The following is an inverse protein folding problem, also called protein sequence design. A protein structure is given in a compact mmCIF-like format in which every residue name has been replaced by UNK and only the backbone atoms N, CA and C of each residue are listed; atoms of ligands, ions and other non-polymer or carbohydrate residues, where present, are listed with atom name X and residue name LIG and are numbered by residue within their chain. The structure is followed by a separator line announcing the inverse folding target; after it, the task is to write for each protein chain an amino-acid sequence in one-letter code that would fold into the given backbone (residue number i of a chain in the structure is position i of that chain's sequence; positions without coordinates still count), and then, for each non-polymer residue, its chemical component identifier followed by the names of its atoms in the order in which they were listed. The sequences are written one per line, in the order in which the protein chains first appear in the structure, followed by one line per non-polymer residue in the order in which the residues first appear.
data_IF_739829695666
#
_entry.id   IF_739829695666
#
_cell.length_a   1.000
_cell.length_b   1.000
_cell.length_c   1.000
_cell.angle_alpha   90.00
_cell.angle_beta   90.00
_cell.angle_gamma   90.00
#
_symmetry.space_group_name_H-M   'P 1'
#
loop_
_entity.id
_entity.type
_entity.pdbx_description
1 polymer ?
#
# COMPACT_ATOMS: atom_id res chain seq x y z
N UNK A 1 6.93 -1.25 -27.42
CA UNK A 1 7.91 -1.91 -26.42
C UNK A 1 7.96 -0.32 -25.82
N UNK A 2 6.09 -0.21 -23.94
CA UNK A 2 7.00 -0.02 -23.16
C UNK A 2 8.14 0.47 -22.60
N UNK A 3 9.06 1.48 -22.39
CA UNK A 3 10.45 1.08 -22.14
C UNK A 3 10.77 1.71 -20.68
N UNK A 4 10.01 0.53 -19.60
CA UNK A 4 10.39 0.32 -18.34
C UNK A 4 11.67 0.62 -18.18
N UNK A 5 12.19 2.02 -18.09
CA UNK A 5 13.42 2.71 -17.18
C UNK A 5 13.28 3.28 -16.13
N UNK A 6 14.35 3.42 -15.27
CA UNK A 6 14.67 3.95 -13.87
C UNK A 6 13.85 5.03 -14.66
N UNK A 7 15.07 6.13 -16.03
CA UNK A 7 14.95 7.05 -16.07
C UNK A 7 13.69 7.66 -16.61
N UNK A 8 12.84 7.10 -17.02
CA UNK A 8 11.12 6.92 -17.17
C UNK A 8 10.33 7.51 -16.45
N UNK A 9 10.68 6.26 -15.37
CA UNK A 9 9.87 6.22 -14.40
C UNK A 9 9.98 7.60 -13.05
N UNK A 10 11.71 8.27 -13.16
CA UNK A 10 11.51 8.98 -12.46
C UNK A 10 11.36 10.49 -13.10
N UNK A 11 10.97 10.69 -14.34
CA UNK A 11 10.58 11.49 -15.21
C UNK A 11 8.80 11.95 -15.06
N UNK A 12 8.24 10.47 -14.86
CA UNK A 12 6.99 10.93 -14.29
C UNK A 12 7.11 10.72 -13.04
N UNK A 13 5.82 11.80 -12.54
CA UNK A 13 5.50 11.76 -10.75
C UNK A 13 4.24 10.84 -10.79
N UNK A 14 4.08 10.33 -11.38
CA UNK A 14 2.47 9.41 -11.01
C UNK A 14 3.05 7.72 -11.48
N UNK A 15 4.32 7.53 -11.45
CA UNK A 15 5.03 6.35 -11.58
C UNK A 15 5.07 5.43 -11.44
N UNK A 16 5.35 3.96 -11.09
CA UNK A 16 5.39 3.22 -10.10
C UNK A 16 6.80 3.39 -9.03
N UNK A 17 7.69 3.71 -9.43
CA UNK A 17 8.74 4.05 -8.72
C UNK A 17 8.21 5.40 -7.86
N UNK A 18 7.93 6.46 -8.12
CA UNK A 18 6.92 7.90 -7.10
C UNK A 18 6.14 6.83 -6.18
N UNK A 19 5.14 6.09 -6.43
CA UNK A 19 4.07 5.45 -5.72
C UNK A 19 5.14 4.32 -4.75
N UNK A 20 5.98 4.06 -5.22
CA UNK A 20 6.82 3.60 -4.14
C UNK A 20 7.63 3.79 -3.15
N UNK A 21 8.01 5.12 -3.42
CA UNK A 21 8.49 6.38 -2.74
C UNK A 21 7.54 6.51 -1.56
N UNK A 22 6.53 6.90 -2.15
CA UNK A 22 5.32 7.24 -1.14
C UNK A 22 5.11 6.40 0.34
N UNK A 23 4.93 4.83 -0.49
CA UNK A 23 4.57 3.65 0.55
C UNK A 23 6.02 3.33 1.33
N UNK A 24 6.88 3.92 1.00
CA UNK A 24 8.19 3.84 1.79
C UNK A 24 8.16 4.55 3.27
N UNK A 25 7.90 6.23 2.05
CA UNK A 25 7.42 7.21 3.44
C UNK A 25 6.62 7.10 4.81
N UNK A 26 5.27 6.52 3.85
CA UNK A 26 4.45 6.24 5.24
C UNK A 26 4.69 5.27 6.32
N UNK A 27 5.38 3.69 5.62
CA UNK A 27 5.89 2.79 6.66
C UNK A 27 7.08 3.29 7.21
N UNK A 28 7.77 4.88 7.26
CA UNK A 28 8.47 5.33 7.86
C UNK A 28 8.36 6.13 8.91
N UNK A 29 6.93 6.81 8.76
CA UNK A 29 5.77 7.97 10.04
C UNK A 29 4.74 7.27 10.38
N UNK A 30 4.42 6.38 9.80
CA UNK A 30 3.14 5.45 10.19
C UNK A 30 3.23 4.55 10.99
N UNK A 31 3.90 4.36 12.06
CA UNK A 31 4.53 3.29 13.31
C UNK A 31 3.41 2.00 13.15
N UNK A 32 1.99 1.89 13.33
CA UNK A 32 1.58 0.74 12.95
C UNK A 32 1.68 0.20 11.58
N UNK A 33 2.26 0.63 10.49
CA UNK A 33 2.85 0.04 9.16
C UNK A 33 4.74 -0.20 9.21
N UNK A 34 4.69 0.14 10.40
CA UNK A 34 6.38 -0.62 10.50
C UNK A 34 6.33 -1.25 11.39
N UNK A 35 5.64 -1.52 12.90
CA UNK A 35 5.78 -1.90 13.83
C UNK A 35 4.87 -3.03 14.59
N UNK A 36 3.59 -2.62 13.60
CA UNK A 36 2.07 -3.14 14.08
C UNK A 36 1.89 -4.58 13.75
N UNK A 37 1.33 -5.33 14.11
CA UNK A 37 1.08 -6.62 14.64
C UNK A 37 -0.04 -6.81 13.28
N UNK A 38 0.43 -7.52 12.21
CA UNK A 38 -1.03 -7.57 11.30
C UNK A 38 -1.94 -8.53 11.52
N UNK A 39 -3.10 -8.30 11.44
CA UNK A 39 -4.25 -9.55 11.20
C UNK A 39 -5.13 -9.44 10.36
N UNK A 40 -5.77 -10.17 9.61
CA UNK A 40 -6.10 -10.45 8.82
C UNK A 40 -7.73 -9.48 8.88
N UNK A 41 -8.40 -8.85 8.21
CA UNK A 41 -9.41 -7.86 8.42
C UNK A 41 -10.69 -8.83 7.44
N UNK A 42 -11.70 -9.28 8.02
CA UNK A 42 -12.84 -10.30 6.95
C UNK A 42 -13.49 -8.85 6.54
N UNK A 43 -13.67 -8.89 5.36
CA UNK A 43 -14.56 -7.77 4.26
C UNK A 43 -15.61 -8.18 3.86
N UNK A 44 -15.39 -9.48 3.67
CA UNK A 44 -17.01 -10.49 3.15
C UNK A 44 -17.10 -10.39 1.77
N UNK A 45 -15.93 -9.74 0.86
CA UNK A 45 -16.29 -9.48 0.01
C UNK A 45 -14.68 -9.93 -0.68
N UNK A 46 -14.39 -11.07 -1.33
CA UNK A 46 -13.47 -11.77 -1.97
C UNK A 46 -12.52 -10.80 -2.66
N UNK A 47 -13.43 -9.84 -3.65
CA UNK A 47 -12.18 -8.96 -4.61
C UNK A 47 -11.71 -7.86 -3.75
N UNK A 48 -11.63 -7.69 -2.20
CA UNK A 48 -10.99 -7.20 -1.33
C UNK A 48 -9.93 -8.33 -0.66
N UNK A 49 -8.84 -7.55 -0.51
CA UNK A 49 -7.74 -7.98 0.60
C UNK A 49 -7.50 -7.01 1.79
N UNK A 50 -7.72 -6.63 2.95
CA UNK A 50 -7.72 -6.22 4.23
C UNK A 50 -7.18 -6.42 5.31
N UNK A 51 -6.37 -5.93 6.16
CA UNK A 51 -5.62 -6.28 6.98
C UNK A 51 -5.80 -4.96 7.80
N UNK A 52 -5.49 -5.06 9.19
CA UNK A 52 -5.61 -4.22 10.50
C UNK A 52 -4.36 -4.03 10.98
N UNK A 53 -2.78 -3.31 10.93
CA UNK A 53 -2.13 -3.48 11.73
C UNK A 53 -1.96 -2.84 13.12
N UNK A 54 -1.79 -3.29 14.29
CA UNK A 54 -2.21 -2.65 15.94
C UNK A 54 -0.44 -2.89 16.12
N UNK A 55 -0.16 -1.39 16.68
CA UNK A 55 1.10 -1.51 17.43
C UNK A 55 0.29 -0.74 18.89
N UNK A 56 1.55 0.07 19.73
CA UNK A 56 1.46 0.83 21.16
C UNK A 56 0.73 2.41 20.71
N UNK A 57 0.93 2.84 19.57
CA UNK A 57 0.72 4.23 18.94
C UNK A 57 -0.51 4.26 18.37
N UNK A 58 -1.07 3.22 17.69
CA UNK A 58 -2.79 2.81 16.93
C UNK A 58 -3.00 1.66 16.08
N UNK A 59 -3.91 2.20 15.34
CA UNK A 59 -4.04 1.16 14.51
C UNK A 59 -4.46 1.82 12.77
N UNK A 60 -3.96 0.71 12.05
CA UNK A 60 -3.97 1.23 10.91
C UNK A 60 -4.97 0.22 9.81
N UNK A 61 -6.01 0.24 9.14
CA UNK A 61 -6.92 -1.02 8.35
C UNK A 61 -5.87 -0.65 7.17
N UNK A 62 -5.33 -1.49 6.22
CA UNK A 62 -4.85 -1.62 4.64
C UNK A 62 -5.94 -2.31 4.31
N UNK A 63 -6.28 -1.66 3.04
CA UNK A 63 -7.57 -1.98 2.26
C UNK A 63 -6.84 -1.97 0.71
N UNK A 64 -6.75 -3.29 0.02
CA UNK A 64 -6.57 -3.38 -1.57
C UNK A 64 -7.39 -4.25 -1.88
N UNK A 65 -7.93 -3.39 -3.28
CA UNK A 65 -8.96 -4.21 -4.18
C UNK A 65 -8.11 -4.91 -5.04
N UNK A 66 -8.48 -6.33 -5.35
CA UNK A 66 -7.76 -7.15 -6.13
C UNK A 66 -8.32 -7.43 -7.90
N UNK A 67 -9.20 -6.62 -7.84
CA UNK A 67 -9.98 -6.83 -8.90
C UNK A 67 -9.40 -5.42 -10.07
N UNK A 68 -10.26 -5.55 -11.32
CA UNK A 68 -10.13 -4.15 -12.03
C UNK A 68 -11.11 -3.61 -12.39
N UNK A 69 -12.25 -3.62 -11.39
CA UNK A 69 -13.30 -3.04 -11.34
C UNK A 69 -13.62 -2.42 -10.21
N UNK A 70 -13.96 -1.11 -9.88
CA UNK A 70 -14.47 -0.55 -8.80
C UNK A 70 -15.59 -1.75 -7.59
N UNK A 71 -15.27 -1.54 -6.09
CA UNK A 71 -15.83 -2.57 -5.30
C UNK A 71 -16.24 -1.17 -4.11
#
# INVERSE_FOLDING_TARGET
HEDVSVQAEQNDPHSLLNRYRELIHWRMDIAPLRDGVAGVYATGNPALAAWRLTDREGSVLVLHNLSGMPQ
#
